data_IF_393012050764
#
_entry.id   IF_393012050764
#
_cell.length_a   1.000
_cell.length_b   1.000
_cell.length_c   1.000
_cell.angle_alpha   90.00
_cell.angle_beta   90.00
_cell.angle_gamma   90.00
#
_symmetry.space_group_name_H-M   'P 1'
#
loop_
_entity.id
_entity.type
_entity.pdbx_description
1 polymer ?
#
# COMPACT_ATOMS: atom_id res chain seq x y z
N UNK A 1 -28.48 1.32 10.62
CA UNK A 1 -27.39 1.76 8.99
C UNK A 1 -26.50 1.00 9.46
N UNK A 2 -25.89 0.18 7.99
CA UNK A 2 -24.66 -0.70 8.38
C UNK A 2 -23.29 -0.27 8.27
N UNK A 3 -22.56 -0.74 9.08
CA UNK A 3 -21.26 -0.11 8.44
C UNK A 3 -20.91 -0.29 7.25
N UNK A 4 -20.94 -1.38 5.93
CA UNK A 4 -21.08 -1.56 4.50
C UNK A 4 -21.25 -0.02 4.39
N UNK A 5 -21.82 1.30 4.52
CA UNK A 5 -22.02 2.32 4.30
C UNK A 5 -20.76 3.35 4.38
N UNK A 6 -20.04 3.05 5.59
CA UNK A 6 -18.64 3.76 5.89
C UNK A 6 -17.88 4.37 4.62
N UNK A 7 -17.96 3.41 3.78
CA UNK A 7 -17.08 3.74 2.87
C UNK A 7 -17.19 5.06 1.39
N UNK A 8 -18.81 5.04 1.74
CA UNK A 8 -19.51 6.24 0.93
C UNK A 8 -19.42 7.24 1.59
N UNK A 9 -18.96 7.71 2.64
CA UNK A 9 -18.81 9.32 3.58
C UNK A 9 -17.39 9.96 2.89
N UNK A 10 -18.10 11.06 2.17
CA UNK A 10 -16.83 11.69 1.44
C UNK A 10 -15.46 12.77 2.41
N UNK A 11 -15.82 12.87 3.80
CA UNK A 11 -15.27 14.13 4.75
C UNK A 11 -15.12 13.24 6.11
N UNK A 12 -13.96 13.57 6.64
CA UNK A 12 -13.64 13.01 7.61
C UNK A 12 -14.87 13.13 8.97
N UNK A 13 -15.68 14.45 8.54
CA UNK A 13 -16.63 14.98 9.52
C UNK A 13 -17.65 14.22 9.63
N UNK A 14 -18.37 13.61 8.52
CA UNK A 14 -19.03 12.72 7.93
C UNK A 14 -18.59 11.51 8.96
N UNK A 15 -17.35 10.81 8.37
CA UNK A 15 -17.62 9.51 8.85
C UNK A 15 -17.57 9.77 10.45
N UNK A 16 -17.00 10.76 11.12
CA UNK A 16 -16.86 11.35 12.60
C UNK A 16 -18.43 11.11 13.31
N UNK A 17 -19.30 11.81 12.27
CA UNK A 17 -20.73 11.64 12.69
C UNK A 17 -21.22 10.81 12.54
N UNK A 18 -20.89 9.85 11.72
CA UNK A 18 -21.41 8.40 11.39
C UNK A 18 -21.06 7.15 12.80
N UNK A 19 -19.89 7.47 13.34
CA UNK A 19 -19.60 6.71 14.09
C UNK A 19 -19.66 6.90 15.50
N UNK A 20 -20.09 8.37 15.61
CA UNK A 20 -20.72 8.79 17.09
C UNK A 20 -22.38 8.42 17.63
N UNK A 21 -22.87 8.11 16.13
CA UNK A 21 -24.01 7.37 16.16
C UNK A 21 -24.32 6.20 16.49
N UNK A 22 -23.17 5.89 15.55
CA UNK A 22 -23.41 4.46 15.47
C UNK A 22 -23.05 3.25 16.79
N UNK A 23 -22.12 4.04 17.26
CA UNK A 23 -22.02 3.29 18.49
C UNK A 23 -22.61 3.89 19.69
N UNK A 24 -23.43 4.84 19.65
CA UNK A 24 -23.80 5.67 20.84
C UNK A 24 -24.04 4.78 21.86
N UNK A 25 -24.81 3.31 21.53
CA UNK A 25 -25.34 3.10 23.23
C UNK A 25 -24.39 2.20 23.98
N UNK A 26 -23.31 2.07 22.61
CA UNK A 26 -22.00 1.35 23.78
C UNK A 26 -20.97 2.24 24.16
N UNK A 27 -20.67 4.02 23.66
CA UNK A 27 -19.69 4.60 23.76
C UNK A 27 -20.34 5.83 23.82
N UNK A 28 -20.38 6.63 24.79
CA UNK A 28 -20.73 8.07 25.19
C UNK A 28 -19.22 9.16 25.19
N UNK A 29 -18.54 8.75 25.29
CA UNK A 29 -17.42 9.57 25.36
C UNK A 29 -17.02 10.26 24.03
N UNK A 30 -16.17 11.41 23.48
CA UNK A 30 -15.70 11.57 22.61
C UNK A 30 -14.78 10.92 21.98
N UNK A 31 -15.05 10.52 20.45
CA UNK A 31 -14.05 10.05 20.23
C UNK A 31 -12.82 10.59 19.61
N UNK A 32 -11.54 9.92 19.99
CA UNK A 32 -10.34 11.10 19.38
C UNK A 32 -9.92 10.52 17.90
N UNK A 33 -10.26 12.08 17.30
CA UNK A 33 -9.51 12.04 15.73
C UNK A 33 -8.70 11.96 15.23
N UNK A 34 -8.23 11.08 14.07
CA UNK A 34 -7.04 11.53 13.35
C UNK A 34 -6.87 11.84 11.99
N UNK A 35 -6.79 12.93 11.96
CA UNK A 35 -6.50 13.40 10.21
C UNK A 35 -5.54 13.11 9.48
N UNK A 36 -5.51 12.59 8.30
CA UNK A 36 -4.83 12.09 7.29
C UNK A 36 -4.51 13.00 6.52
N UNK A 37 -3.61 13.47 5.60
CA UNK A 37 -3.31 14.41 4.51
C UNK A 37 -4.26 13.84 3.38
N UNK A 38 -5.07 14.90 2.48
CA UNK A 38 -6.08 14.64 1.67
C UNK A 38 -5.01 14.16 0.52
N UNK A 39 -4.37 14.27 -0.01
CA UNK A 39 -3.38 13.38 -1.05
C UNK A 39 -1.74 13.00 -0.93
N UNK A 40 -1.35 11.87 -1.57
CA UNK A 40 0.22 11.32 -1.30
C UNK A 40 0.39 10.58 0.28
N UNK A 41 -0.55 9.89 0.36
CA UNK A 41 -0.58 9.31 1.92
C UNK A 41 -0.85 8.15 1.47
N UNK A 42 -0.86 7.28 1.06
CA UNK A 42 -1.00 6.24 0.50
C UNK A 42 0.40 4.81 0.18
N UNK A 43 1.25 4.50 0.89
CA UNK A 43 2.16 3.68 0.22
C UNK A 43 1.74 2.73 -0.53
N UNK A 44 0.69 1.80 -0.88
CA UNK A 44 0.48 0.79 -1.36
C UNK A 44 -0.82 1.07 -2.58
N UNK A 45 -0.37 0.80 -3.61
CA UNK A 45 -1.08 1.07 -4.59
C UNK A 45 -1.17 -0.32 -5.91
N UNK A 46 -2.55 -0.47 -6.13
CA UNK A 46 -2.14 -1.91 -6.81
C UNK A 46 -3.20 -1.27 -7.97
N UNK A 47 -2.79 -1.96 -9.44
CA UNK A 47 -3.50 -1.41 -10.86
C UNK A 47 -3.64 -2.57 -11.42
N UNK A 48 -4.48 -1.86 -12.34
CA UNK A 48 -4.75 -3.13 -13.63
C UNK A 48 -4.14 -2.23 -14.68
N UNK A 49 -3.31 -3.86 -15.38
CA UNK A 49 -3.29 -3.48 -17.23
C UNK A 49 -4.37 -3.24 -17.91
N UNK A 50 -4.43 -2.12 -18.76
CA UNK A 50 -5.02 -2.35 -20.53
C UNK A 50 -4.30 -1.76 -20.98
N UNK A 51 -5.13 -3.17 -22.47
CA UNK A 51 -4.22 -3.06 -23.58
C UNK A 51 -5.18 -2.87 -24.64
N UNK A 52 -4.88 -1.76 -25.39
CA UNK A 52 -5.73 -1.05 -26.57
C UNK A 52 -4.71 -0.65 -27.58
N UNK A 53 -5.06 -1.13 -29.08
CA UNK A 53 -4.71 -0.90 -29.96
C UNK A 53 -2.92 -0.90 -29.69
N UNK A 54 -2.56 -2.41 -29.31
CA UNK A 54 -1.02 -2.37 -29.29
C UNK A 54 -0.28 -1.60 -28.14
N UNK A 55 -1.13 -0.56 -27.07
CA UNK A 55 -0.76 -0.16 -26.35
C UNK A 55 -0.93 -0.26 -24.93
N UNK A 56 -0.51 -0.21 -24.13
CA UNK A 56 -0.71 -0.07 -22.58
C UNK A 56 -0.76 0.74 -21.96
N UNK A 57 -1.90 0.55 -20.78
CA UNK A 57 -2.43 2.13 -19.98
C UNK A 57 -2.87 1.02 -18.47
N UNK A 58 -2.68 1.75 -17.24
CA UNK A 58 -3.37 1.65 -16.01
C UNK A 58 -4.37 2.15 -16.33
N UNK A 59 -5.18 0.82 -15.31
CA UNK A 59 -6.76 0.86 -15.26
C UNK A 59 -6.94 0.79 -13.49
N UNK A 60 -8.30 0.97 -13.45
CA UNK A 60 -8.76 0.89 -12.39
C UNK A 60 -9.83 0.10 -12.70
N UNK A 61 -10.40 -0.61 -11.71
CA UNK A 61 -11.64 -1.37 -11.70
C UNK A 61 -12.83 -0.89 -10.88
N UNK A 62 -13.92 -0.17 -11.41
CA UNK A 62 -14.91 0.28 -10.99
C UNK A 62 -16.02 -0.84 -10.19
N UNK A 63 -16.00 -0.60 -9.22
CA UNK A 63 -17.33 -2.03 -8.66
C UNK A 63 -18.40 -1.80 -9.08
N UNK A 64 -18.91 -0.95 -9.39
CA UNK A 64 -20.97 -0.06 -9.57
C UNK A 64 -20.84 -0.82 -11.07
N UNK A 65 -20.15 -0.11 -12.38
CA UNK A 65 -20.32 -0.62 -13.51
C UNK A 65 -19.45 -1.63 -13.90
N UNK A 66 -18.65 -2.31 -13.40
CA UNK A 66 -18.14 -3.62 -13.66
C UNK A 66 -17.29 -3.46 -14.85
N UNK A 67 -16.82 -1.95 -14.85
CA UNK A 67 -16.15 -1.75 -16.13
C UNK A 67 -14.41 -1.49 -15.97
N UNK A 68 -13.45 -1.38 -16.81
CA UNK A 68 -11.86 -0.85 -16.42
C UNK A 68 -12.26 0.86 -17.03
N UNK A 69 -11.97 1.51 -16.19
CA UNK A 69 -11.07 2.61 -16.46
C UNK A 69 -9.77 3.28 -16.91
N UNK A 70 -9.40 4.12 -17.58
CA UNK A 70 -7.95 4.21 -18.10
C UNK A 70 -7.29 5.53 -16.47
N UNK A 71 -6.43 5.00 -16.31
CA UNK A 71 -5.84 5.93 -15.27
C UNK A 71 -4.47 6.38 -15.30
N UNK A 72 -4.34 7.95 -15.26
CA UNK A 72 -3.27 8.81 -15.45
C UNK A 72 -2.53 9.04 -14.38
N UNK A 73 -3.09 9.33 -13.14
CA UNK A 73 -2.80 10.04 -12.30
C UNK A 73 -3.47 9.57 -11.07
N UNK A 74 -2.53 8.93 -9.55
CA UNK A 74 -3.21 8.85 -8.73
C UNK A 74 -2.68 9.72 -6.99
N UNK A 75 -3.59 10.34 -7.46
CA UNK A 75 -3.00 12.03 -6.29
C UNK A 75 -3.88 11.24 -4.54
N UNK A 76 -4.00 10.05 -4.56
CA UNK A 76 -4.06 9.35 -3.02
C UNK A 76 -2.66 8.74 -3.08
N UNK A 77 -2.05 7.73 -3.89
CA UNK A 77 -0.89 6.97 -4.05
C UNK A 77 0.16 8.24 -3.73
N UNK A 78 1.97 7.89 -3.38
CA UNK A 78 2.66 8.49 -2.25
C UNK A 78 3.52 9.01 -3.78
N UNK A 79 4.20 10.32 -3.10
CA UNK A 79 4.75 10.69 -4.80
C UNK A 79 5.70 10.40 -5.29
N UNK A 80 6.59 9.21 -4.15
CA UNK A 80 7.38 8.23 -5.31
C UNK A 80 7.02 7.40 -6.28
N UNK A 81 5.36 6.85 -5.90
CA UNK A 81 4.36 6.09 -7.05
C UNK A 81 4.15 6.74 -7.99
N UNK A 82 3.58 7.62 -7.76
CA UNK A 82 3.16 8.89 -9.28
C UNK A 82 4.20 9.60 -9.91
N UNK A 83 5.37 10.11 -9.36
CA UNK A 83 7.02 9.72 -10.26
C UNK A 83 7.24 9.08 -10.82
N UNK A 84 7.32 7.58 -10.01
CA UNK A 84 7.27 6.33 -11.21
C UNK A 84 6.65 6.27 -11.95
N UNK A 85 5.28 6.25 -11.98
CA UNK A 85 4.36 5.56 -12.61
C UNK A 85 4.28 5.56 -14.45
N UNK A 86 4.76 6.86 -14.60
CA UNK A 86 4.62 7.61 -16.26
C UNK A 86 6.49 7.01 -16.53
N UNK A 87 7.26 6.51 -15.76
CA UNK A 87 8.56 6.11 -16.37
C UNK A 87 8.59 4.49 -16.20
N UNK A 88 7.74 3.86 -15.66
CA UNK A 88 7.67 2.44 -15.72
C UNK A 88 6.89 1.82 -16.59
N UNK A 89 5.71 2.62 -16.98
CA UNK A 89 5.23 2.55 -18.00
C UNK A 89 5.27 2.98 -19.66
N UNK A 90 6.22 4.11 -20.01
CA UNK A 90 7.23 4.47 -20.79
C UNK A 90 8.05 3.26 -21.46
N UNK A 91 8.65 2.46 -20.16
CA UNK A 91 9.30 1.23 -20.51
C UNK A 91 8.71 0.63 -21.25
N UNK A 92 7.67 -0.40 -20.52
CA UNK A 92 6.83 -1.36 -20.90
C UNK A 92 6.27 -1.19 -21.99
N UNK A 93 5.95 -0.27 -22.51
CA UNK A 93 5.41 0.08 -23.87
C UNK A 93 6.47 -0.10 -24.80
N UNK A 94 7.54 -0.06 -24.91
CA UNK A 94 8.91 -0.20 -25.97
C UNK A 94 9.06 -1.51 -25.54
N UNK A 95 9.02 -2.40 -24.90
CA UNK A 95 9.70 -3.62 -25.04
C UNK A 95 7.67 -4.60 -25.05
N UNK A 96 8.10 -5.26 -26.25
CA UNK A 96 6.82 -6.36 -26.28
C UNK A 96 6.71 -7.40 -25.85
N UNK A 97 7.69 -7.90 -25.03
CA UNK A 97 7.99 -8.92 -24.34
C UNK A 97 7.73 -8.32 -22.89
N UNK A 98 7.93 -7.79 -22.48
CA UNK A 98 7.34 -7.15 -21.14
C UNK A 98 6.41 -7.09 -21.04
N UNK A 99 5.28 -6.05 -22.07
CA UNK A 99 3.98 -6.16 -21.86
C UNK A 99 2.89 -7.28 -22.40
N UNK A 100 3.81 -8.12 -23.07
CA UNK A 100 2.57 -8.77 -23.54
C UNK A 100 2.10 -10.12 -21.91
N UNK A 101 0.44 -10.56 -22.00
CA UNK A 101 0.30 -10.78 -20.72
C UNK A 101 0.20 -10.21 -19.59
N UNK A 102 1.12 -8.68 -19.84
CA UNK A 102 0.89 -7.81 -18.56
C UNK A 102 -0.19 -7.74 -17.89
N UNK A 103 -0.67 -7.98 -16.86
CA UNK A 103 -2.27 -8.06 -16.37
C UNK A 103 -2.21 -6.74 -15.38
N UNK A 104 -1.15 -6.32 -14.35
CA UNK A 104 -1.12 -6.05 -13.03
C UNK A 104 0.04 -5.66 -12.82
N UNK A 105 0.00 -4.39 -11.82
CA UNK A 105 0.86 -3.60 -11.02
C UNK A 105 1.01 -3.50 -10.01
N UNK A 106 1.56 -4.07 -8.54
CA UNK A 106 1.56 -3.69 -7.72
C UNK A 106 2.69 -2.25 -7.04
N UNK A 107 2.72 -1.87 -6.43
CA UNK A 107 3.49 -0.19 -5.96
C UNK A 107 3.62 -0.25 -4.32
N UNK A 108 4.61 -0.37 -3.92
CA UNK A 108 4.88 -1.09 -2.35
C UNK A 108 6.27 0.44 -2.38
N UNK A 109 5.90 1.56 -1.06
CA UNK A 109 6.80 2.62 -1.05
C UNK A 109 7.12 2.89 0.72
N UNK A 110 7.69 3.14 1.05
CA UNK A 110 8.89 2.98 2.33
C UNK A 110 9.47 4.61 2.54
N UNK A 111 9.81 4.82 3.51
CA UNK A 111 10.49 6.04 3.31
C UNK A 111 11.93 5.81 2.65
N UNK A 112 12.74 5.15 2.56
CA UNK A 112 13.56 5.29 1.67
C UNK A 112 13.15 4.31 0.50
N UNK A 113 12.24 3.00 0.22
CA UNK A 113 12.65 2.44 -0.67
C UNK A 113 11.37 2.19 -1.48
N UNK A 114 11.42 1.84 -2.96
CA UNK A 114 10.34 1.35 -3.65
C UNK A 114 10.10 0.48 -4.45
N UNK A 115 9.46 -0.93 -4.27
CA UNK A 115 9.18 -2.13 -4.44
C UNK A 115 8.38 -2.06 -5.67
N UNK A 116 8.03 -2.82 -6.77
CA UNK A 116 7.03 -3.21 -7.39
C UNK A 116 7.28 -4.28 -7.83
N UNK A 117 5.99 -5.26 -7.88
CA UNK A 117 5.43 -6.04 -8.37
C UNK A 117 4.40 -6.19 -9.69
N UNK A 118 5.28 -6.32 -10.60
CA UNK A 118 4.17 -7.24 -12.20
C UNK A 118 4.08 -8.35 -11.97
N UNK A 119 2.50 -8.41 -12.81
CA UNK A 119 1.56 -9.76 -12.70
C UNK A 119 1.36 -10.06 -14.05
N UNK A 120 1.89 -11.56 -14.44
CA UNK A 120 1.25 -11.73 -15.68
C UNK A 120 0.90 -13.23 -16.06
N UNK A 121 0.46 -13.12 -16.93
CA UNK A 121 -0.61 -14.16 -17.04
C UNK A 121 0.49 -15.58 -18.34
N UNK A 122 1.59 -15.04 -18.09
CA UNK A 122 2.33 -15.85 -18.82
C UNK A 122 3.43 -16.80 -17.97
N UNK A 123 4.89 -17.74 -18.88
CA UNK A 123 5.86 -17.88 -17.89
C UNK A 123 6.98 -16.92 -17.80
N UNK A 124 6.75 -16.19 -16.41
CA UNK A 124 7.90 -14.96 -16.35
C UNK A 124 9.23 -15.19 -16.49
N UNK A 125 9.86 -17.14 -16.74
CA UNK A 125 10.81 -17.46 -16.85
C UNK A 125 11.46 -16.91 -18.11
N UNK A 126 10.49 -17.04 -19.22
CA UNK A 126 11.13 -16.80 -20.55
C UNK A 126 11.31 -15.52 -20.79
N UNK A 127 11.07 -14.49 -19.72
CA UNK A 127 11.62 -12.63 -19.90
C UNK A 127 12.11 -12.62 -18.80
N UNK A 128 13.08 -13.32 -18.47
CA UNK A 128 13.91 -13.22 -16.94
C UNK A 128 14.83 -11.82 -17.36
N UNK A 129 15.82 -12.22 -18.63
CA UNK A 129 16.52 -11.19 -18.93
C UNK A 129 16.17 -9.72 -19.07
N UNK A 130 14.98 -9.49 -19.48
CA UNK A 130 14.01 -8.14 -20.02
C UNK A 130 13.65 -7.75 -18.61
N UNK A 131 13.39 -8.62 -17.39
CA UNK A 131 13.00 -7.99 -16.15
C UNK A 131 14.21 -7.59 -15.28
N UNK A 132 15.24 -8.16 -15.48
CA UNK A 132 16.73 -7.88 -15.11
C UNK A 132 17.11 -6.50 -15.38
N UNK A 133 16.70 -6.80 -16.81
CA UNK A 133 17.24 -5.31 -17.63
C UNK A 133 16.29 -4.20 -17.11
N UNK A 134 14.80 -4.46 -16.91
CA UNK A 134 13.64 -3.48 -16.25
C UNK A 134 14.47 -2.75 -14.77
N UNK A 135 15.07 -4.00 -14.04
CA UNK A 135 15.28 -3.56 -12.37
C UNK A 135 16.50 -2.81 -12.73
N UNK A 136 17.83 -3.33 -13.34
CA UNK A 136 18.80 -2.37 -13.59
C UNK A 136 18.54 -0.88 -13.48
N UNK A 137 18.23 -0.49 -14.86
CA UNK A 137 17.97 0.73 -15.83
C UNK A 137 17.28 1.32 -14.82
N UNK A 138 15.72 1.18 -14.44
CA UNK A 138 14.93 1.98 -13.28
C UNK A 138 16.22 1.70 -11.81
N UNK A 139 16.25 0.90 -11.79
CA UNK A 139 17.08 0.91 -10.30
C UNK A 139 16.02 0.78 -9.02
N UNK A 140 15.38 0.03 -9.48
CA UNK A 140 13.80 -0.69 -8.73
C UNK A 140 14.50 -2.32 -7.72
N UNK A 141 13.89 -2.31 -6.73
CA UNK A 141 13.54 -3.34 -6.32
C UNK A 141 11.98 -4.31 -7.34
N UNK A 142 12.27 -5.29 -8.38
CA UNK A 142 11.48 -6.04 -8.76
C UNK A 142 11.03 -6.95 -8.54
N UNK A 143 9.98 -7.24 -8.91
CA UNK A 143 9.35 -8.62 -7.98
C UNK A 143 8.52 -8.81 -9.52
N UNK A 144 8.19 -10.35 -9.99
CA UNK A 144 7.81 -10.58 -11.19
C UNK A 144 6.50 -12.13 -10.91
N UNK A 145 5.69 -11.69 -10.83
CA UNK A 145 4.57 -13.00 -10.21
C UNK A 145 3.96 -13.32 -11.66
N UNK A 146 3.47 -14.88 -11.66
CA UNK A 146 2.70 -15.93 -12.85
C UNK A 146 2.80 -16.93 -11.51
N UNK A 147 1.59 -17.50 -12.39
CA UNK A 147 0.81 -18.85 -11.73
C UNK A 147 1.86 -18.93 -11.39
N UNK A 148 2.31 -19.85 -9.93
CA UNK A 148 3.08 -20.45 -9.07
C UNK A 148 4.73 -20.16 -9.43
N UNK A 149 5.14 -19.34 -9.67
CA UNK A 149 6.47 -18.40 -10.24
C UNK A 149 6.27 -17.32 -9.58
N UNK A 150 7.53 -16.77 -8.86
CA UNK A 150 7.52 -15.48 -8.39
C UNK A 150 9.74 -15.24 -9.03
N UNK A 151 9.88 -14.29 -9.57
CA UNK A 151 11.14 -13.70 -9.43
C UNK A 151 11.47 -12.39 -8.64
N UNK A 152 12.65 -12.35 -8.28
CA UNK A 152 13.19 -11.59 -7.68
C UNK A 152 13.80 -10.70 -7.86
N UNK A 153 14.48 -9.33 -8.26
CA UNK A 153 15.83 -8.60 -9.00
C UNK A 153 15.88 -7.69 -7.85
N UNK A 154 17.17 -7.44 -7.52
CA UNK A 154 17.79 -6.94 -6.34
C UNK A 154 17.15 -7.68 -4.74
N UNK A 155 16.07 -7.21 -4.06
CA UNK A 155 15.27 -7.91 -3.09
C UNK A 155 14.13 -7.24 -2.97
N UNK A 156 13.40 -8.46 -2.24
CA UNK A 156 12.28 -8.28 -1.87
C UNK A 156 11.63 -8.20 -0.02
N UNK A 157 12.67 -7.45 0.35
CA UNK A 157 12.73 -6.91 1.94
C UNK A 157 13.04 -5.83 1.38
N UNK A 158 11.90 -4.62 2.25
CA UNK A 158 11.97 -3.36 2.26
C UNK A 158 12.34 -3.13 3.72
N UNK A 159 12.38 -1.81 3.79
CA UNK A 159 12.83 -1.10 5.08
C UNK A 159 12.42 -0.16 5.19
N UNK A 160 11.10 0.07 6.56
CA UNK A 160 10.54 0.87 7.25
C UNK A 160 10.83 1.47 8.80
N UNK A 161 10.54 2.88 8.70
CA UNK A 161 11.01 3.71 9.64
C UNK A 161 10.37 4.21 10.19
N UNK A 162 9.14 4.25 11.52
CA UNK A 162 8.15 4.55 12.26
C UNK A 162 9.11 5.49 13.60
N UNK A 163 8.28 6.72 13.19
CA UNK A 163 8.27 7.82 13.98
C UNK A 163 7.64 7.79 15.47
N UNK A 164 7.85 7.36 16.52
CA UNK A 164 6.79 6.82 17.39
C UNK A 164 7.33 7.76 19.13
N UNK A 165 6.92 9.09 18.91
CA UNK A 165 7.11 9.94 20.02
C UNK A 165 8.84 10.03 19.99
N UNK A 166 9.41 9.92 21.02
CA UNK A 166 10.48 10.40 20.77
C UNK A 166 11.70 8.75 20.05
N UNK A 167 11.25 8.00 19.78
CA UNK A 167 11.63 6.92 19.51
C UNK A 167 11.83 6.66 17.73
N UNK A 168 12.98 5.96 17.89
CA UNK A 168 12.82 5.82 15.67
C UNK A 168 12.73 3.98 16.22
N UNK A 169 11.47 3.52 14.50
CA UNK A 169 11.16 2.13 14.98
C UNK A 169 11.67 1.51 13.69
N UNK A 170 12.50 0.48 13.35
CA UNK A 170 13.16 0.41 12.17
C UNK A 170 12.44 -1.13 12.20
N UNK A 171 12.08 -1.71 10.89
CA UNK A 171 11.05 -2.46 10.43
C UNK A 171 11.35 -3.22 8.98
N UNK A 172 12.30 -4.41 8.84
CA UNK A 172 12.43 -5.18 7.72
C UNK A 172 11.19 -6.25 7.89
N UNK A 173 10.63 -5.96 6.16
CA UNK A 173 9.42 -6.80 5.61
C UNK A 173 9.00 -7.55 4.73
N UNK A 174 9.08 -8.48 4.52
CA UNK A 174 8.49 -8.71 2.98
C UNK A 174 7.56 -8.22 2.81
N UNK A 175 7.66 -8.23 0.84
CA UNK A 175 6.94 -7.42 0.16
C UNK A 175 5.42 -7.97 -0.27
N UNK A 176 5.23 -9.19 0.26
CA UNK A 176 4.37 -9.75 0.37
C UNK A 176 3.41 -9.83 1.92
N UNK A 177 3.56 -8.64 2.71
CA UNK A 177 3.54 -9.09 3.59
C UNK A 177 2.57 -7.58 3.85
N UNK A 178 1.65 -7.70 4.99
CA UNK A 178 0.68 -6.58 5.17
C UNK A 178 1.18 -5.26 5.91
N UNK A 179 1.07 -4.53 5.36
CA UNK A 179 1.73 -3.10 6.22
C UNK A 179 0.23 -2.15 5.76
N UNK A 180 0.55 -1.16 7.51
CA UNK A 180 -0.40 -0.16 7.13
C UNK A 180 -0.57 0.88 6.04
N UNK A 181 -1.24 1.03 4.69
CA UNK A 181 -0.95 2.10 3.68
C UNK A 181 -0.50 3.54 3.82
N UNK A 182 -1.03 3.94 5.33
CA UNK A 182 -0.92 5.49 5.20
C UNK A 182 -0.59 5.37 6.77
N UNK A 183 1.22 5.59 6.28
CA UNK A 183 2.58 5.45 7.44
C UNK A 183 2.04 6.60 8.20
N UNK A 184 1.68 8.03 7.67
CA UNK A 184 1.47 8.82 8.89
C UNK A 184 0.53 8.96 10.15
N UNK A 185 -0.84 8.09 9.68
CA UNK A 185 -1.72 8.03 10.57
C UNK A 185 -1.46 6.49 11.18
N UNK A 186 -0.63 5.78 10.54
CA UNK A 186 0.32 4.51 11.30
C UNK A 186 0.54 4.83 12.90
N UNK A 187 1.72 5.86 12.68
CA UNK A 187 2.51 6.47 13.25
C UNK A 187 1.61 7.00 14.35
N UNK A 188 0.46 7.84 14.07
CA UNK A 188 -0.55 8.36 15.10
C UNK A 188 -1.38 7.18 15.55
N UNK A 189 -1.41 5.92 15.04
CA UNK A 189 -2.33 5.10 15.89
C UNK A 189 -1.41 4.58 16.98
N UNK A 190 -0.14 4.01 16.66
CA UNK A 190 0.79 3.68 17.71
C UNK A 190 1.27 4.55 18.74
N UNK A 191 1.63 5.88 18.50
CA UNK A 191 1.70 6.72 19.38
C UNK A 191 0.37 6.90 20.79
N UNK A 192 -0.56 6.39 20.23
CA UNK A 192 -1.80 6.72 21.03
C UNK A 192 -1.86 5.21 21.86
N UNK A 193 -1.80 4.39 21.04
CA UNK A 193 -2.08 3.17 21.81
C UNK A 193 -0.55 3.10 23.14
N UNK A 194 0.77 3.73 23.19
CA UNK A 194 1.75 3.79 23.63
C UNK A 194 1.32 5.05 25.08
N UNK A 195 0.63 5.67 24.54
CA UNK A 195 0.01 7.09 25.37
C UNK A 195 -0.96 6.36 26.68
N UNK A 196 -1.69 5.73 26.00
CA UNK A 196 -2.79 4.32 26.56
C UNK A 196 -2.21 3.80 27.81
N UNK A 197 -1.60 3.02 27.39
CA UNK A 197 -1.09 1.83 27.96
C UNK A 197 0.36 2.42 28.60
N UNK A 198 1.13 3.35 28.80
CA UNK A 198 1.94 4.19 29.69
C UNK A 198 1.21 4.89 30.94
N UNK A 199 -0.61 4.99 30.99
CA UNK A 199 -1.01 5.12 31.78
C UNK A 199 -1.02 4.44 33.20
N UNK A 200 -1.03 2.73 32.15
CA UNK A 200 -1.43 1.86 33.16
C UNK A 200 0.04 1.61 34.01
N UNK A 201 -0.52 0.93 35.53
CA UNK A 201 1.10 0.30 35.84
C UNK A 201 0.86 -1.08 35.46
N UNK A 202 2.18 -1.49 35.55
CA UNK A 202 2.74 -2.67 34.94
C UNK A 202 1.48 -4.06 34.46
N UNK A 203 1.38 -4.22 33.55
CA UNK A 203 0.69 -5.40 33.00
C UNK A 203 0.93 -5.99 32.07
N UNK A 204 0.59 -7.42 31.95
CA UNK A 204 1.09 -8.40 30.83
C UNK A 204 0.07 -7.63 29.28
N UNK A 205 0.65 -7.45 28.47
CA UNK A 205 0.00 -7.00 27.36
C UNK A 205 -0.27 -8.23 26.01
N UNK A 206 -1.47 -8.48 25.53
CA UNK A 206 -1.83 -9.40 24.91
C UNK A 206 -2.28 -8.66 23.71
N UNK A 207 -1.71 -9.01 22.33
CA UNK A 207 -1.82 -8.51 20.82
C UNK A 207 -1.93 -9.62 20.54
N UNK A 208 -3.28 -9.52 19.60
CA UNK A 208 -4.16 -10.66 18.87
C UNK A 208 -4.15 -10.02 17.15
N UNK A 209 -3.63 -10.61 15.93
CA UNK A 209 -3.65 -10.21 15.15
C UNK A 209 -2.09 -9.57 14.63
N UNK A 210 -0.89 -9.48 15.37
CA UNK A 210 -0.05 -8.79 15.41
C UNK A 210 0.62 -8.70 14.08
N UNK A 211 0.41 -9.21 12.96
CA UNK A 211 0.90 -9.01 11.74
C UNK A 211 2.38 -9.31 11.59
N UNK A 212 2.93 -8.49 11.17
CA UNK A 212 4.70 -8.15 11.30
C UNK A 212 5.09 -7.34 12.58
N UNK A 213 4.17 -6.68 13.62
CA UNK A 213 4.52 -6.50 15.07
C UNK A 213 4.51 -4.91 14.90
N UNK A 214 3.68 -4.51 13.83
CA UNK A 214 3.04 -3.00 14.00
C UNK A 214 3.25 -2.27 15.12
N UNK A 215 2.42 -3.11 16.11
CA UNK A 215 2.21 -2.31 17.22
C UNK A 215 3.65 -3.08 18.53
N UNK A 216 3.31 -4.36 18.52
CA UNK A 216 4.64 -5.31 19.14
C UNK A 216 5.93 -4.65 19.13
N UNK A 217 6.61 -3.96 18.17
CA UNK A 217 8.11 -3.36 18.25
C UNK A 217 8.27 -2.10 19.46
N UNK A 218 6.31 -1.39 19.20
CA UNK A 218 6.74 -0.04 20.09
C UNK A 218 6.33 -0.08 21.01
N UNK A 219 5.89 -1.35 21.67
CA UNK A 219 5.45 -1.33 22.97
C UNK A 219 6.21 -2.17 23.54
N UNK A 220 7.10 -3.17 23.33
CA UNK A 220 8.12 -3.70 23.58
C UNK A 220 9.17 -2.81 24.29
#
# INVERSE_FOLDING_TARGET
>A
MSLENFGNFLTLDEKHSFIKKYFKEFYTKDFKLFASKDKHYRTRAELSFYHENDTLFYAMFDPKSKKKYIIEYLDFADEKICAFMPKLLEYLRQDNKLKEKLFGVEFLTTKQELSITLLYHKNIEDIKSNLENLSNILHINLIARSKGKKLIFKTENLRQTLNIQDRKIFYEFNNDCFIQPNTTINEKMITWVCEILNTQKRMDLLELYCGYGNFTLALA
#
